data_IF_027442290027
#
_entry.id   IF_027442290027
#
_cell.length_a   1.000
_cell.length_b   1.000
_cell.length_c   1.000
_cell.angle_alpha   90.00
_cell.angle_beta   90.00
_cell.angle_gamma   90.00
#
_symmetry.space_group_name_H-M   'P 1'
#
loop_
_entity.id
_entity.type
_entity.pdbx_description
1 polymer ?
#
# COMPACT_ATOMS: atom_id res chain seq x y z
N UNK A 1 52.56 1.35 -21.74
CA UNK A 1 51.48 0.46 -22.49
C UNK A 1 50.55 0.68 -21.21
N UNK A 2 49.58 0.32 -21.71
CA UNK A 2 48.25 0.85 -20.88
C UNK A 2 47.96 0.42 -19.80
N UNK A 3 47.15 0.86 -18.36
CA UNK A 3 47.10 0.24 -17.00
C UNK A 3 45.72 -0.11 -16.70
N UNK A 4 45.52 -0.90 -15.71
CA UNK A 4 44.59 -1.33 -15.03
C UNK A 4 43.44 -2.08 -15.69
N UNK A 5 43.30 -3.52 -15.26
CA UNK A 5 42.36 -4.52 -15.31
C UNK A 5 40.71 -3.74 -14.75
N UNK A 6 39.75 -3.66 -15.59
CA UNK A 6 38.31 -3.57 -15.31
C UNK A 6 37.41 -4.49 -13.99
N UNK A 7 37.94 -3.67 -13.08
CA UNK A 7 36.93 -4.18 -11.72
C UNK A 7 35.75 -3.21 -11.60
N UNK A 8 35.93 -2.14 -12.19
CA UNK A 8 34.43 -1.10 -12.59
C UNK A 8 33.41 -2.06 -13.41
N UNK A 9 32.95 -2.78 -13.35
CA UNK A 9 31.80 -3.51 -14.34
C UNK A 9 30.89 -4.27 -13.67
N UNK A 10 31.48 -5.04 -11.98
CA UNK A 10 30.30 -5.66 -11.53
C UNK A 10 29.62 -4.74 -10.35
N UNK A 11 29.47 -3.83 -10.23
CA UNK A 11 28.73 -3.28 -9.28
C UNK A 11 27.26 -2.74 -9.49
N UNK A 12 27.05 -2.65 -11.29
CA UNK A 12 25.89 -1.77 -11.99
C UNK A 12 25.18 -2.99 -12.19
N UNK A 13 25.14 -4.64 -12.07
CA UNK A 13 23.92 -5.39 -12.12
C UNK A 13 23.27 -5.97 -11.05
N UNK A 14 23.51 -5.20 -9.96
CA UNK A 14 22.25 -5.56 -9.09
C UNK A 14 21.55 -4.45 -8.56
N UNK A 15 21.29 -3.42 -9.73
CA UNK A 15 20.10 -2.11 -9.73
C UNK A 15 18.57 -2.66 -10.17
N UNK A 16 18.62 -3.95 -10.93
CA UNK A 16 17.55 -4.60 -11.72
C UNK A 16 17.27 -5.79 -10.53
N UNK A 17 16.38 -5.68 -9.54
CA UNK A 17 15.50 -6.87 -9.36
C UNK A 17 14.46 -6.20 -8.18
N UNK A 18 15.26 -5.33 -7.07
CA UNK A 18 14.12 -4.68 -6.21
C UNK A 18 13.22 -3.92 -6.78
N UNK A 19 12.00 -3.69 -6.33
CA UNK A 19 11.14 -2.59 -6.20
C UNK A 19 11.54 -1.85 -5.26
N UNK A 20 12.19 -0.85 -5.36
CA UNK A 20 12.15 -0.16 -4.05
C UNK A 20 10.85 0.20 -3.41
N UNK A 21 10.99 -0.23 -2.23
CA UNK A 21 9.79 -0.18 -1.64
C UNK A 21 9.02 1.48 -1.83
N UNK A 22 8.02 1.94 -1.82
CA UNK A 22 7.04 3.09 -1.95
C UNK A 22 6.95 3.48 -0.95
N UNK A 23 7.83 3.62 0.03
CA UNK A 23 8.70 4.51 0.84
C UNK A 23 8.94 6.29 0.95
N UNK A 24 8.70 6.54 -0.21
CA UNK A 24 9.52 8.13 -0.70
C UNK A 24 8.65 8.91 -0.58
N UNK A 25 7.59 8.50 -0.35
CA UNK A 25 6.43 9.73 -0.10
C UNK A 25 5.54 9.61 1.29
N UNK A 26 6.90 9.06 2.49
CA UNK A 26 6.36 8.90 3.71
C UNK A 26 5.86 10.67 4.00
N UNK A 27 4.97 10.26 4.54
CA UNK A 27 4.29 12.34 4.73
C UNK A 27 4.74 12.87 6.08
N UNK A 28 5.63 12.13 6.78
CA UNK A 28 6.53 12.76 7.93
C UNK A 28 7.90 12.31 7.62
N UNK A 29 8.83 13.15 7.53
CA UNK A 29 10.09 12.92 7.04
C UNK A 29 10.67 12.55 8.01
N UNK A 30 10.75 11.32 8.76
CA UNK A 30 10.93 10.44 9.68
C UNK A 30 11.83 9.08 9.12
N UNK A 31 13.74 9.20 8.84
CA UNK A 31 14.17 7.76 8.24
C UNK A 31 13.72 6.47 8.77
N UNK A 32 13.01 5.70 7.96
CA UNK A 32 12.59 4.21 8.26
C UNK A 32 13.64 3.80 8.59
N UNK A 33 13.67 2.85 9.90
CA UNK A 33 14.40 2.17 10.70
C UNK A 33 14.60 0.77 9.83
N UNK A 34 15.76 0.59 9.83
CA UNK A 34 16.52 -0.88 8.69
C UNK A 34 15.36 -1.73 9.27
N UNK A 35 15.32 -2.17 10.28
CA UNK A 35 14.30 -3.17 10.49
C UNK A 35 13.27 -3.12 10.14
N UNK A 36 12.67 -1.87 10.36
CA UNK A 36 10.99 -1.94 9.95
C UNK A 36 11.24 -1.75 8.17
N UNK A 37 11.96 -1.36 7.80
CA UNK A 37 12.12 -1.42 6.11
C UNK A 37 12.28 -3.11 5.45
N UNK A 38 13.02 -3.99 6.25
CA UNK A 38 13.20 -4.82 5.95
C UNK A 38 12.05 -5.71 6.26
N UNK A 39 11.21 -5.56 7.09
CA UNK A 39 9.54 -6.56 7.15
C UNK A 39 8.77 -5.81 6.10
N UNK A 40 8.96 -4.55 5.98
CA UNK A 40 8.19 -4.31 5.45
C UNK A 40 8.04 -5.02 3.54
N UNK A 41 9.61 -4.72 3.16
CA UNK A 41 9.85 -5.63 1.93
C UNK A 41 9.91 -7.49 2.46
N UNK A 42 10.31 -7.80 3.54
CA UNK A 42 9.30 -9.26 3.41
C UNK A 42 8.24 -9.17 3.24
N UNK A 43 6.65 -8.39 3.90
CA UNK A 43 5.40 -8.18 3.21
C UNK A 43 5.34 -8.25 1.96
N UNK A 44 6.09 -7.19 1.24
CA UNK A 44 5.78 -7.14 -0.27
C UNK A 44 6.37 -8.25 -1.16
N UNK A 45 7.34 -8.62 -0.44
CA UNK A 45 7.40 -10.27 -1.48
C UNK A 45 6.68 -11.78 -1.07
N UNK A 46 6.03 -11.35 0.01
CA UNK A 46 4.77 -12.37 0.45
C UNK A 46 3.50 -12.37 -0.22
N UNK A 47 3.50 -10.79 -1.11
CA UNK A 47 2.77 -10.09 -1.60
C UNK A 47 2.61 -10.60 -2.96
N UNK A 48 3.57 -10.55 -3.16
CA UNK A 48 3.68 -11.29 -4.71
C UNK A 48 3.37 -12.62 -5.08
N UNK A 49 3.72 -13.81 -3.72
CA UNK A 49 3.79 -14.80 -3.82
C UNK A 49 1.93 -15.61 -3.15
N UNK A 50 1.23 -14.30 -3.56
CA UNK A 50 -0.14 -14.62 -3.11
C UNK A 50 -0.08 -15.07 -1.75
N UNK A 51 0.78 -14.97 -0.50
CA UNK A 51 0.93 -15.20 1.05
C UNK A 51 0.24 -13.96 1.69
N UNK A 52 -0.83 -13.70 1.99
CA UNK A 52 -1.75 -12.51 2.39
C UNK A 52 -1.70 -12.66 3.74
N UNK A 53 -1.43 -13.72 4.55
CA UNK A 53 -1.42 -14.29 5.92
C UNK A 53 -0.22 -13.53 6.41
N UNK A 54 0.74 -13.91 5.85
CA UNK A 54 2.33 -13.73 5.56
C UNK A 54 2.72 -12.34 5.58
N UNK A 55 2.08 -11.71 4.67
CA UNK A 55 2.14 -10.29 4.26
C UNK A 55 1.41 -9.56 5.45
N UNK A 56 0.63 -9.57 5.90
CA UNK A 56 -0.03 -9.15 7.13
C UNK A 56 1.16 -9.30 8.31
N UNK A 57 1.48 -10.22 8.70
CA UNK A 57 2.38 -10.44 9.49
C UNK A 57 3.14 -9.60 9.63
N UNK A 58 3.92 -9.66 8.60
CA UNK A 58 5.18 -8.75 8.20
C UNK A 58 4.88 -7.39 8.13
N UNK A 59 3.90 -6.69 7.87
CA UNK A 59 3.64 -5.66 7.42
C UNK A 59 3.21 -4.71 9.15
N UNK A 60 2.66 -5.82 9.83
CA UNK A 60 2.26 -5.64 11.16
C UNK A 60 3.55 -5.63 12.01
N UNK A 61 4.43 -6.38 12.01
CA UNK A 61 5.79 -6.58 12.47
C UNK A 61 6.67 -5.10 12.45
N UNK A 62 6.94 -4.65 10.85
CA UNK A 62 6.68 -3.30 10.63
C UNK A 62 6.33 -2.06 11.30
N UNK A 63 4.74 -2.13 11.26
CA UNK A 63 4.56 -1.04 12.08
C UNK A 63 4.19 -1.12 13.76
N UNK A 64 5.08 -2.47 14.04
CA UNK A 64 5.31 -2.38 15.46
C UNK A 64 6.31 -2.08 15.86
N UNK A 65 7.54 -2.02 15.44
CA UNK A 65 8.62 -1.46 15.26
C UNK A 65 8.64 0.43 14.97
N UNK A 66 7.88 0.49 14.09
CA UNK A 66 7.76 2.03 13.59
C UNK A 66 6.15 2.19 13.64
N UNK A 67 5.64 2.56 14.80
CA UNK A 67 4.32 3.30 14.74
C UNK A 67 3.54 4.56 13.72
N UNK A 68 4.97 4.72 13.21
CA UNK A 68 4.76 5.96 12.49
C UNK A 68 4.77 5.94 10.76
N UNK A 69 5.59 4.42 10.94
CA UNK A 69 5.04 4.17 9.29
C UNK A 69 3.94 3.83 8.68
N UNK A 70 3.16 4.79 8.57
CA UNK A 70 1.93 4.60 7.82
C UNK A 70 1.36 3.73 6.93
N UNK A 71 2.71 3.52 6.12
CA UNK A 71 2.24 2.51 4.87
C UNK A 71 2.23 0.91 5.27
N UNK A 72 3.35 0.80 6.47
CA UNK A 72 3.10 -0.39 6.68
C UNK A 72 1.40 -0.62 7.82
N UNK A 73 0.70 0.42 8.45
CA UNK A 73 -0.50 -0.27 8.54
C UNK A 73 -1.14 0.27 7.49
N UNK A 74 -1.19 0.56 6.39
CA UNK A 74 -2.33 0.74 5.50
C UNK A 74 -1.75 -0.71 4.95
N UNK A 75 -1.08 -1.25 4.10
CA UNK A 75 -0.51 -2.87 3.89
C UNK A 75 -1.00 -3.64 4.81
N UNK A 76 -0.63 -3.73 6.15
CA UNK A 76 -1.33 -4.90 6.97
C UNK A 76 -3.07 -4.41 6.95
N UNK A 77 -3.76 -3.86 6.90
CA UNK A 77 -4.98 -3.30 6.90
C UNK A 77 -5.55 -3.95 5.25
N UNK A 78 -5.00 -3.63 4.44
CA UNK A 78 -5.56 -4.15 3.21
C UNK A 78 -5.04 -5.90 2.97
N UNK A 79 -3.92 -6.25 3.28
CA UNK A 79 -3.66 -7.66 3.31
C UNK A 79 -5.10 -7.86 4.63
N UNK A 80 -5.49 -7.82 5.63
CA UNK A 80 -6.46 -8.41 6.44
C UNK A 80 -7.92 -7.61 6.07
N UNK A 81 -7.93 -6.89 4.53
CA UNK A 81 -9.92 -6.55 3.90
C UNK A 81 -9.15 -8.04 3.17
N UNK A 82 -8.40 -8.40 1.96
CA UNK A 82 -7.99 -9.39 1.60
C UNK A 82 -8.24 -11.07 2.22
N UNK A 83 -7.82 -11.17 3.42
CA UNK A 83 -8.47 -12.30 4.07
C UNK A 83 -9.69 -12.07 4.71
N UNK A 84 -10.75 -11.14 3.88
CA UNK A 84 -12.47 -11.20 5.03
C UNK A 84 -12.37 -10.60 6.18
N UNK A 85 -11.37 -10.29 7.17
CA UNK A 85 -10.89 -9.23 8.25
C UNK A 85 -11.89 -8.05 8.09
N UNK A 86 -12.56 -7.86 7.28
CA UNK A 86 -13.43 -6.73 7.17
C UNK A 86 -13.32 -5.18 8.38
N UNK A 87 -13.92 -5.77 9.54
CA UNK A 87 -13.63 -4.92 10.63
C UNK A 87 -12.82 -4.31 11.53
N UNK A 88 -11.77 -4.67 10.94
CA UNK A 88 -10.06 -4.59 11.36
C UNK A 88 -9.69 -3.62 10.66
N UNK A 89 -9.63 -4.09 9.15
CA UNK A 89 -9.53 -2.84 8.18
C UNK A 89 -10.18 -1.95 8.09
N UNK A 90 -11.33 -2.13 8.86
CA UNK A 90 -12.14 -0.80 8.69
C UNK A 90 -12.05 0.04 9.30
N UNK A 91 -11.41 -0.63 11.04
CA UNK A 91 -11.19 0.67 11.93
C UNK A 91 -9.90 1.01 12.20
N UNK A 92 -9.30 -0.15 11.20
CA UNK A 92 -7.23 0.62 10.96
C UNK A 92 -7.78 1.71 9.93
N UNK A 93 -8.51 1.57 8.82
CA UNK A 93 -8.21 2.82 7.73
C UNK A 93 -9.04 4.09 8.23
N UNK A 94 -9.99 4.14 9.40
CA UNK A 94 -10.62 5.21 9.88
C UNK A 94 -10.08 5.53 10.55
N UNK A 95 -9.33 5.26 11.27
CA UNK A 95 -7.82 5.75 12.40
C UNK A 95 -6.97 6.60 12.13
N UNK A 96 -6.28 5.33 10.50
CA UNK A 96 -5.44 6.25 9.15
C UNK A 96 -5.85 7.50 8.88
N UNK A 97 -7.16 8.04 8.53
CA UNK A 97 -7.92 9.12 7.92
C UNK A 97 -8.01 9.97 9.06
N UNK A 98 -8.39 9.62 10.15
CA UNK A 98 -8.40 10.59 11.34
C UNK A 98 -7.06 11.48 11.39
N UNK A 99 -6.09 10.56 11.73
CA UNK A 99 -4.80 11.44 11.96
C UNK A 99 -3.98 11.54 11.32
N UNK A 100 -3.99 11.26 9.74
CA UNK A 100 -3.19 11.36 8.31
C UNK A 100 -4.70 11.94 7.20
N UNK A 101 -5.41 13.16 7.41
CA UNK A 101 -6.73 13.18 6.67
C UNK A 101 -6.24 13.30 5.32
N UNK A 102 -4.75 13.59 5.06
CA UNK A 102 -4.18 13.83 3.38
C UNK A 102 -3.82 12.61 2.66
N UNK A 103 -3.71 11.52 3.29
CA UNK A 103 -3.39 10.41 3.10
C UNK A 103 -4.75 9.51 2.03
N UNK A 104 -4.04 9.63 1.05
CA UNK A 104 -5.17 8.99 -0.50
C UNK A 104 -4.95 7.74 0.04
N UNK A 105 -4.11 6.79 0.32
CA UNK A 105 -4.04 5.66 0.36
C UNK A 105 -5.27 4.99 1.17
N UNK A 106 -5.44 5.55 2.57
CA UNK A 106 -6.20 4.89 3.24
C UNK A 106 -7.97 5.21 2.77
N UNK A 107 -8.07 6.48 2.40
CA UNK A 107 -9.38 7.41 1.55
C UNK A 107 -9.79 6.29 0.69
N UNK A 108 -8.75 5.79 -0.31
CA UNK A 108 -9.25 4.98 -1.64
C UNK A 108 -9.81 3.73 -1.14
N UNK A 109 -8.47 3.21 -0.37
CA UNK A 109 -9.16 1.60 0.31
C UNK A 109 -10.27 1.63 1.31
N UNK A 110 -10.78 2.89 2.30
CA UNK A 110 -11.90 3.10 2.93
C UNK A 110 -13.02 3.14 1.47
N UNK A 111 -12.80 3.74 1.23
CA UNK A 111 -13.96 3.57 -0.27
C UNK A 111 -14.52 1.95 -0.85
N UNK A 112 -12.72 1.50 -1.02
CA UNK A 112 -12.97 0.01 -1.57
C UNK A 112 -14.17 -0.95 -0.66
N UNK A 113 -13.40 -0.77 0.76
CA UNK A 113 -14.52 -1.63 1.44
C UNK A 113 -15.59 -1.16 1.80
N UNK A 114 -16.13 0.45 2.10
CA UNK A 114 -17.62 0.67 2.33
C UNK A 114 -18.26 0.05 0.81
N UNK A 115 -17.64 0.34 0.21
CA UNK A 115 -18.18 -0.21 -1.02
C UNK A 115 -18.59 -1.87 -1.04
N UNK A 116 -18.05 -2.42 -0.96
CA UNK A 116 -17.37 -4.03 -0.25
C UNK A 116 -19.10 -4.60 0.33
N UNK A 117 -18.97 -3.07 1.58
CA UNK A 117 -20.20 -3.66 2.44
C UNK A 117 -21.24 -3.00 2.66
N UNK A 118 -21.25 -2.56 0.98
CA UNK A 118 -22.65 -1.65 0.67
C UNK A 118 -22.90 -0.23 1.18
N UNK A 119 -22.20 0.46 2.06
CA UNK A 119 -22.35 1.47 2.57
C UNK A 119 -21.81 2.70 1.19
N UNK A 120 -22.45 2.81 0.19
CA UNK A 120 -22.62 3.55 -1.07
C UNK A 120 -22.16 5.10 -0.77
N UNK A 121 -22.97 5.78 -0.05
CA UNK A 121 -22.63 6.63 0.30
C UNK A 121 -21.20 7.52 1.22
N UNK A 122 -20.76 6.83 1.72
CA UNK A 122 -19.87 6.79 2.55
C UNK A 122 -18.44 6.79 1.95
N UNK A 123 -18.73 5.80 0.68
CA UNK A 123 -18.04 5.45 -0.18
C UNK A 123 -17.29 6.92 -0.87
N UNK A 124 -18.86 6.86 -1.75
CA UNK A 124 -18.68 8.27 -2.48
C UNK A 124 -18.08 9.77 -1.66
N UNK A 125 -18.02 9.45 -0.33
CA UNK A 125 -17.80 10.83 0.39
C UNK A 125 -15.94 10.58 0.31
N UNK A 126 -15.67 9.28 0.70
CA UNK A 126 -13.86 8.77 0.72
C UNK A 126 -13.40 9.46 -0.12
N UNK A 127 -14.21 8.74 -1.46
CA UNK A 127 -13.70 8.81 -3.28
C UNK A 127 -13.09 9.77 -3.16
N UNK A 128 -14.11 11.28 -3.37
CA UNK A 128 -13.94 12.91 -3.63
C UNK A 128 -13.25 13.21 -3.26
N UNK A 129 -12.68 13.16 -1.67
CA UNK A 129 -11.11 13.38 -1.07
C UNK A 129 -10.27 12.62 -1.50
N UNK A 130 -10.44 11.56 -1.87
CA UNK A 130 -8.91 10.81 -2.26
C UNK A 130 -8.31 10.70 -3.43
N UNK A 131 -9.40 10.77 -4.54
CA UNK A 131 -8.81 11.53 -6.07
C UNK A 131 -8.33 12.66 -6.07
N UNK A 132 -8.97 14.17 -5.13
CA UNK A 132 -8.45 14.87 -5.03
C UNK A 132 -7.37 15.35 -4.64
N UNK A 133 -6.51 14.25 -3.87
CA UNK A 133 -5.28 14.05 -3.75
C UNK A 133 -4.02 13.52 -4.42
N UNK A 134 -4.54 12.52 -4.71
CA UNK A 134 -4.04 11.65 -5.76
C UNK A 134 -4.95 10.55 -6.21
N UNK A 135 -4.85 11.25 -8.16
CA UNK A 135 -5.83 10.72 -9.10
C UNK A 135 -5.09 9.47 -9.38
N UNK A 136 -3.55 8.74 -8.91
CA UNK A 136 -3.26 7.65 -9.31
C UNK A 136 -4.38 6.18 -8.56
N UNK A 137 -4.91 6.07 -7.31
CA UNK A 137 -6.36 5.66 -7.38
C UNK A 137 -7.17 5.09 -8.17
N UNK A 138 -7.25 6.16 -9.04
CA UNK A 138 -8.12 5.72 -9.92
C UNK A 138 -7.69 4.03 -10.89
N UNK A 139 -6.45 4.29 -11.04
CA UNK A 139 -5.76 3.56 -11.85
C UNK A 139 -4.91 2.01 -11.38
N UNK A 140 -6.39 0.83 -11.40
CA UNK A 140 -6.27 -0.35 -11.01
C UNK A 140 -4.96 -1.20 -11.51
N UNK A 141 -3.59 -0.69 -12.50
CA UNK A 141 -3.04 -1.43 -13.11
C UNK A 141 -1.87 -1.02 -12.26
N UNK A 142 -2.01 0.64 -11.82
CA UNK A 142 -0.91 1.25 -10.64
C UNK A 142 -1.36 0.08 -9.31
N UNK A 143 -2.55 0.39 -8.81
CA UNK A 143 -2.86 -0.21 -7.47
C UNK A 143 -2.46 -1.23 -7.56
N UNK A 144 -2.32 -2.49 -8.61
CA UNK A 144 -1.72 -4.11 -8.25
C UNK A 144 -0.46 -4.20 -8.59
N UNK A 145 0.35 -3.10 -9.59
CA UNK A 145 1.79 -3.40 -9.51
C UNK A 145 3.07 -2.41 -9.27
N UNK A 146 2.71 -1.32 -8.91
CA UNK A 146 3.36 -0.30 -8.25
C UNK A 146 2.79 0.03 -6.70
N UNK A 147 1.87 -0.01 -6.24
CA UNK A 147 1.05 0.09 -4.96
C UNK A 147 0.86 -1.12 -4.18
N UNK A 148 0.44 -2.16 -5.05
CA UNK A 148 0.75 -3.33 -4.63
C UNK A 148 -0.47 -4.08 -3.81
N UNK A 149 -1.24 -3.44 -3.84
CA UNK A 149 -3.01 -3.55 -3.20
C UNK A 149 -3.50 -4.73 -3.91
N UNK A 150 -4.13 -5.95 -2.37
CA UNK A 150 -4.90 -6.93 -3.01
C UNK A 150 -5.61 -7.01 -4.01
N UNK A 151 -6.03 -7.45 -5.11
CA UNK A 151 -6.88 -7.73 -6.00
C UNK A 151 -8.30 -8.01 -5.77
N UNK A 152 -8.64 -8.00 -4.43
CA UNK A 152 -10.22 -8.38 -3.90
C UNK A 152 -10.42 -6.50 -3.45
N UNK A 153 -9.91 -5.68 -3.02
CA UNK A 153 -9.70 -3.93 -2.55
C UNK A 153 -9.38 -3.40 -4.33
N UNK A 154 -9.09 -3.69 -5.00
CA UNK A 154 -8.94 -2.87 -5.94
C UNK A 154 -9.95 -3.54 -7.07
N UNK A 155 -10.53 -4.69 -7.13
CA UNK A 155 -12.00 -5.13 -7.67
C UNK A 155 -13.20 -4.25 -6.92
N UNK A 156 -13.05 -3.98 -5.84
CA UNK A 156 -14.33 -3.38 -5.24
C UNK A 156 -14.06 -1.69 -5.80
N UNK A 157 -12.90 -1.00 -5.48
CA UNK A 157 -12.72 -0.08 -6.15
C UNK A 157 -12.60 0.04 -7.62
N UNK A 158 -12.96 -0.83 -8.40
CA UNK A 158 -13.05 -0.70 -9.82
C UNK A 158 -14.53 -0.88 -9.97
N UNK A 159 -15.79 -1.52 -9.57
CA UNK A 159 -16.44 -1.64 -9.29
C UNK A 159 -17.12 -0.21 -8.87
N UNK A 160 -16.76 0.00 -8.01
CA UNK A 160 -17.06 2.14 -7.04
C UNK A 160 -17.32 2.59 -8.54
N UNK A 161 -16.10 2.72 -8.77
CA UNK A 161 -15.71 3.80 -10.23
C UNK A 161 -16.55 3.74 -11.31
N UNK A 162 -16.73 2.15 -11.62
CA UNK A 162 -17.61 1.95 -13.41
C UNK A 162 -18.99 2.31 -12.37
N UNK A 163 -19.59 2.25 -11.30
CA UNK A 163 -20.92 2.69 -10.65
C UNK A 163 -21.29 3.91 -11.11
N UNK A 164 -20.28 4.66 -10.80
CA UNK A 164 -20.27 6.67 -11.02
C UNK A 164 -20.51 6.93 -12.26
N UNK A 165 -19.54 6.35 -13.50
CA UNK A 165 -19.60 5.99 -14.70
C UNK A 165 -21.22 6.17 -15.35
N UNK A 166 -22.23 5.46 -14.80
CA UNK A 166 -23.14 5.19 -15.33
C UNK A 166 -24.58 5.80 -15.65
#
# INVERSE_FOLDING_TARGET
MLPWLSVLTLTLLLSCWFPRPALGDSLEAHPVKPEAAALYNLGAMQVARGNWQGARCSYGAAARIQPDLILAQSSQALAAMELGELAVAEETFRQLVRRHPLFADARAALTALLWHRGRQGEAESHWAASVGLDERYADAQWLLTTRQWPPGPVQDLRQFLAFGTS
#
